data_IF_505038026500
#
_entry.id   IF_505038026500
#
_cell.length_a   1.000
_cell.length_b   1.000
_cell.length_c   1.000
_cell.angle_alpha   90.00
_cell.angle_beta   90.00
_cell.angle_gamma   90.00
#
_symmetry.space_group_name_H-M   'P 1'
#
loop_
_entity.id
_entity.type
_entity.pdbx_description
1 polymer ?
#
# COMPACT_ATOMS: atom_id res chain seq x y z
N UNK A 1 12.49 -14.37 -10.98
CA UNK A 1 13.12 -13.37 -10.28
C UNK A 1 11.85 -12.68 -9.95
N UNK A 2 11.88 -12.08 -9.08
CA UNK A 2 10.16 -11.18 -8.71
C UNK A 2 9.42 -10.71 -9.85
N UNK A 3 10.84 -9.54 -10.68
CA UNK A 3 9.70 -8.79 -11.80
C UNK A 3 9.68 -9.64 -12.70
N UNK A 4 9.99 -10.70 -13.37
CA UNK A 4 9.25 -11.76 -13.94
C UNK A 4 8.18 -12.09 -13.51
N UNK A 5 7.66 -12.65 -12.51
CA UNK A 5 6.17 -13.01 -11.95
C UNK A 5 5.37 -11.73 -12.08
N UNK A 6 5.58 -11.29 -11.89
CA UNK A 6 4.62 -9.34 -12.17
C UNK A 6 4.40 -9.22 -13.51
N UNK A 7 5.12 -9.36 -14.42
CA UNK A 7 5.22 -9.52 -15.25
C UNK A 7 4.18 -10.24 -15.72
N UNK A 8 4.23 -11.78 -15.70
CA UNK A 8 3.25 -12.37 -16.15
C UNK A 8 1.58 -12.56 -15.37
N UNK A 9 1.61 -12.02 -14.41
CA UNK A 9 -0.04 -11.84 -13.45
C UNK A 9 -0.45 -10.31 -14.44
N UNK A 10 0.63 -9.74 -15.45
CA UNK A 10 0.20 -8.41 -15.80
C UNK A 10 -0.42 -8.66 -17.30
N UNK A 11 0.01 -10.14 -17.51
CA UNK A 11 -0.16 -10.61 -19.10
C UNK A 11 -1.68 -10.09 -19.45
N UNK A 12 -1.90 -9.99 -20.54
CA UNK A 12 -3.14 -9.53 -21.52
C UNK A 12 -3.47 -7.52 -20.94
N UNK A 13 -2.76 -7.05 -20.08
CA UNK A 13 -3.79 -5.91 -19.38
C UNK A 13 -2.47 -4.92 -20.21
N UNK A 14 -2.98 -4.58 -21.11
CA UNK A 14 -2.63 -3.39 -22.18
C UNK A 14 -2.16 -1.70 -21.74
N UNK A 15 -2.56 -1.25 -20.65
CA UNK A 15 -2.85 -0.04 -19.95
C UNK A 15 -1.10 0.12 -19.48
N UNK A 16 -1.15 1.44 -19.59
CA UNK A 16 0.46 1.67 -19.11
C UNK A 16 0.77 1.91 -17.75
N UNK A 17 -0.67 2.46 -17.42
CA UNK A 17 -0.23 2.30 -15.99
C UNK A 17 -1.30 1.44 -15.18
N UNK A 18 -1.05 0.74 -14.22
CA UNK A 18 -1.48 -0.57 -13.52
C UNK A 18 -1.74 -0.18 -12.33
N UNK A 19 -3.37 -0.14 -11.48
CA UNK A 19 -3.45 0.48 -10.41
C UNK A 19 -3.91 -0.98 -9.25
N UNK A 20 -2.87 -0.77 -8.67
CA UNK A 20 -3.32 -2.32 -7.47
C UNK A 20 -3.17 -1.41 -5.83
N UNK A 21 -3.63 -2.65 -4.92
CA UNK A 21 -3.62 -2.55 -3.75
C UNK A 21 -3.48 -3.47 -2.86
N UNK A 22 -4.42 -3.72 -1.60
CA UNK A 22 -4.40 -4.65 -0.71
C UNK A 22 -3.13 -4.68 0.17
N UNK A 23 -2.15 -4.81 -0.45
CA UNK A 23 -0.65 -5.09 0.28
C UNK A 23 -0.44 -3.55 1.48
N UNK A 24 -1.15 -2.75 1.13
CA UNK A 24 -1.04 -1.50 2.26
C UNK A 24 0.29 -0.40 2.07
N UNK A 25 1.30 -1.37 1.21
CA UNK A 25 2.87 -0.61 1.19
C UNK A 25 2.67 -0.06 0.03
N UNK A 26 3.36 1.35 0.05
CA UNK A 26 3.83 2.10 -1.09
C UNK A 26 4.22 1.75 -2.06
N UNK A 27 4.47 1.28 -3.32
CA UNK A 27 5.48 0.87 -4.37
C UNK A 27 5.15 1.09 -5.71
N UNK A 28 6.55 1.41 -6.41
CA UNK A 28 5.98 1.12 -7.89
C UNK A 28 7.05 0.43 -8.60
N UNK A 29 6.66 -0.57 -9.48
CA UNK A 29 7.59 -1.46 -10.61
C UNK A 29 7.22 -1.01 -12.08
N UNK A 30 8.11 -1.01 -12.51
CA UNK A 30 8.55 -1.04 -14.30
C UNK A 30 7.92 -2.18 -14.61
N UNK A 31 7.84 -2.19 -15.18
CA UNK A 31 7.65 -3.65 -16.67
C UNK A 31 8.85 -3.47 -17.25
N UNK A 32 9.42 -4.91 -17.94
CA UNK A 32 10.30 -4.70 -19.31
C UNK A 32 9.73 -3.90 -20.07
N UNK A 33 8.47 -3.58 -20.59
CA UNK A 33 7.91 -3.09 -21.88
C UNK A 33 7.21 -1.63 -21.61
N UNK A 34 7.72 -0.80 -20.20
CA UNK A 34 7.69 0.39 -19.76
C UNK A 34 6.35 0.75 -19.03
N UNK A 35 5.64 -0.54 -19.12
CA UNK A 35 4.69 -0.41 -18.01
C UNK A 35 4.40 -0.12 -16.67
N UNK A 36 3.40 0.87 -15.83
CA UNK A 36 4.19 1.57 -14.46
C UNK A 36 3.01 0.74 -13.70
N UNK A 37 3.27 -0.68 -12.41
CA UNK A 37 2.56 -0.68 -11.51
C UNK A 37 2.35 0.09 -10.25
N UNK A 38 1.35 1.08 -9.80
CA UNK A 38 1.57 1.80 -8.62
C UNK A 38 0.82 0.85 -7.77
N UNK A 39 1.04 0.64 -6.62
CA UNK A 39 0.23 0.55 -5.46
C UNK A 39 0.82 1.79 -4.22
N UNK A 40 -0.56 2.53 -4.01
CA UNK A 40 -0.10 3.86 -3.24
C UNK A 40 -0.17 3.83 -2.05
N UNK A 41 -0.01 2.57 -0.96
CA UNK A 41 -0.27 2.36 0.38
C UNK A 41 -1.94 2.06 0.91
N UNK A 42 -1.92 2.20 2.06
CA UNK A 42 -3.13 2.65 2.74
C UNK A 42 -3.15 3.89 3.76
N UNK A 43 -4.44 4.56 3.09
CA UNK A 43 -5.06 5.43 3.95
C UNK A 43 -5.16 5.71 5.67
N UNK A 44 -5.74 4.40 5.52
CA UNK A 44 -6.16 4.11 6.76
C UNK A 44 -5.91 3.09 7.78
N UNK A 45 -5.36 2.23 7.78
CA UNK A 45 -4.46 0.59 7.73
C UNK A 45 -3.44 0.62 7.43
N UNK A 46 -2.23 1.12 8.34
CA UNK A 46 -0.92 0.94 8.10
C UNK A 46 -0.41 -0.44 7.92
N UNK A 47 -1.32 -1.42 8.96
CA UNK A 47 -0.72 -2.75 8.93
C UNK A 47 -1.96 -3.76 9.38
N UNK A 48 -1.50 -5.22 9.19
CA UNK A 48 -3.02 -6.14 9.10
C UNK A 48 -2.35 -7.80 9.50
N UNK A 49 -2.38 -8.29 9.77
CA UNK A 49 -2.02 -10.22 9.67
C UNK A 49 -3.02 -10.68 8.72
N UNK A 50 -2.94 -11.69 7.73
CA UNK A 50 -3.95 -12.14 6.97
C UNK A 50 -3.36 -13.31 7.00
N UNK A 51 -4.33 -14.30 7.21
CA UNK A 51 -3.85 -15.86 6.53
C UNK A 51 -4.18 -16.62 5.05
N UNK A 52 -4.93 -15.73 4.14
CA UNK A 52 -5.21 -16.01 2.65
C UNK A 52 -4.10 -15.12 1.83
N UNK A 53 -3.40 -15.63 0.94
CA UNK A 53 -3.33 -16.92 0.53
C UNK A 53 -2.53 -17.86 1.32
N UNK A 54 -1.48 -17.45 1.80
CA UNK A 54 -0.95 -18.26 3.00
C UNK A 54 -0.52 -16.86 4.76
N UNK A 55 -0.04 -16.94 5.31
CA UNK A 55 0.34 -16.30 6.66
C UNK A 55 0.76 -15.48 6.70
N UNK A 56 0.68 -14.00 6.76
CA UNK A 56 1.78 -13.11 6.36
C UNK A 56 1.38 -12.15 7.23
N UNK A 57 2.23 -10.66 7.39
CA UNK A 57 2.13 -9.79 8.34
C UNK A 57 2.48 -8.71 7.52
N UNK A 58 1.59 -7.52 6.67
CA UNK A 58 1.90 -6.30 6.94
C UNK A 58 1.96 -5.27 7.82
N UNK A 59 3.02 -4.34 7.42
CA UNK A 59 3.54 -3.77 8.71
C UNK A 59 4.05 -2.39 7.39
N UNK A 60 3.76 -1.17 7.08
CA UNK A 60 4.20 0.24 6.82
C UNK A 60 5.09 0.58 7.33
N UNK A 61 5.14 0.65 9.32
CA UNK A 61 6.55 0.52 9.91
C UNK A 61 6.39 1.95 10.17
N UNK A 62 5.30 3.14 9.82
CA UNK A 62 4.80 4.10 9.99
C UNK A 62 3.17 4.34 10.25
N UNK A 63 2.37 5.23 11.42
CA UNK A 63 1.47 5.67 11.62
C UNK A 63 0.23 5.87 9.99
N UNK A 64 1.67 7.30 9.48
CA UNK A 64 0.68 7.97 8.44
C UNK A 64 -0.14 7.58 7.38
N UNK A 65 -0.79 7.76 7.05
CA UNK A 65 -1.66 7.81 6.00
C UNK A 65 -0.98 7.99 4.62
N UNK A 66 -1.44 7.14 3.74
CA UNK A 66 -0.44 7.12 1.98
C UNK A 66 -1.49 6.69 1.56
N UNK A 67 -0.84 7.66 0.27
CA UNK A 67 -1.54 7.65 -1.14
C UNK A 67 -0.54 7.92 -2.11
N UNK A 68 -0.55 7.88 -3.41
CA UNK A 68 0.11 8.38 -4.48
C UNK A 68 -0.80 9.50 -5.12
N UNK A 69 0.49 10.38 -5.75
CA UNK A 69 0.13 11.55 -6.42
C UNK A 69 0.27 10.71 -7.95
N UNK A 70 -0.30 10.73 -9.25
CA UNK A 70 0.18 10.16 -10.56
C UNK A 70 0.10 11.36 -11.53
N UNK A 71 1.04 11.31 -12.48
CA UNK A 71 1.44 12.52 -12.94
C UNK A 71 1.49 12.01 -14.61
N UNK A 72 0.80 12.10 -15.75
CA UNK A 72 1.57 11.92 -17.13
C UNK A 72 2.30 12.79 -17.88
N UNK A 73 3.31 12.88 -17.94
CA UNK A 73 3.88 13.69 -18.21
C UNK A 73 4.45 13.19 -19.96
N UNK A 74 3.82 13.63 -20.96
CA UNK A 74 4.34 13.18 -22.00
C UNK A 74 3.20 11.99 -22.07
N UNK A 75 4.13 10.92 -22.62
CA UNK A 75 3.54 9.27 -22.52
C UNK A 75 4.25 8.64 -21.32
N UNK A 76 5.16 9.37 -20.58
CA UNK A 76 5.40 8.82 -18.86
C UNK A 76 4.56 9.00 -17.64
N UNK A 77 4.39 8.04 -17.03
CA UNK A 77 3.79 8.07 -16.03
C UNK A 77 5.10 8.41 -14.99
N UNK A 78 4.67 9.17 -13.86
CA UNK A 78 5.37 9.57 -12.79
C UNK A 78 5.05 9.36 -11.34
N UNK A 79 5.20 8.98 -10.33
CA UNK A 79 4.49 8.16 -9.20
C UNK A 79 5.41 9.24 -8.13
N UNK A 80 4.72 10.00 -7.35
CA UNK A 80 5.19 10.66 -6.08
C UNK A 80 3.70 9.95 -5.22
N UNK A 81 4.99 9.38 -4.14
CA UNK A 81 4.29 8.65 -3.02
C UNK A 81 3.94 10.12 -1.22
N UNK A 82 2.95 10.39 -1.23
CA UNK A 82 2.80 11.00 -0.25
C UNK A 82 2.38 10.18 0.76
N UNK A 83 2.77 10.67 2.29
CA UNK A 83 3.09 10.16 3.35
C UNK A 83 2.81 11.38 4.10
N UNK A 84 1.38 11.00 4.98
CA UNK A 84 0.48 12.51 5.55
C UNK A 84 0.32 12.11 7.56
N UNK A 85 0.74 13.05 8.00
CA UNK A 85 0.89 12.71 9.68
C UNK A 85 -0.76 13.33 9.66
N UNK A 86 -1.33 12.58 10.91
CA UNK A 86 -2.63 12.88 11.54
C UNK A 86 -2.61 12.53 12.84
N UNK A 87 -3.64 12.57 13.45
CA UNK A 87 -3.90 12.57 14.96
C UNK A 87 -4.11 11.09 14.95
N UNK A 88 -2.98 10.19 14.73
CA UNK A 88 -3.39 8.57 14.93
C UNK A 88 -3.52 8.21 16.35
N UNK A 89 -3.15 8.51 16.97
CA UNK A 89 -3.34 8.79 18.29
C UNK A 89 -5.15 8.36 19.06
N UNK A 90 -5.60 9.56 18.46
CA UNK A 90 -7.12 9.49 18.41
C UNK A 90 -7.72 8.55 18.02
N UNK A 91 -6.99 8.00 16.43
CA UNK A 91 -8.01 7.54 15.81
C UNK A 91 -7.65 5.79 16.18
N UNK A 92 -6.26 5.47 17.25
CA UNK A 92 -6.18 4.41 17.35
C UNK A 92 -7.07 4.20 18.70
N UNK A 93 -6.96 5.02 19.68
CA UNK A 93 -7.94 4.92 21.09
C UNK A 93 -9.54 4.52 20.35
N UNK A 94 -10.14 5.25 19.19
CA UNK A 94 -11.49 4.75 18.82
C UNK A 94 -11.57 3.48 18.72
N UNK A 95 -10.21 3.14 17.87
CA UNK A 95 -10.10 1.50 17.47
C UNK A 95 -10.03 0.79 18.31
N UNK A 96 -9.75 1.15 19.47
CA UNK A 96 -9.30 -0.03 20.86
C UNK A 96 -10.66 0.06 21.66
N UNK A 97 -11.97 1.18 21.72
CA UNK A 97 -12.86 1.32 21.94
C UNK A 97 -14.30 0.64 21.62
N UNK A 98 -14.17 0.41 19.79
CA UNK A 98 -14.75 -0.38 19.67
C UNK A 98 -14.25 -2.43 19.49
N UNK A 99 -13.16 -2.15 19.95
CA UNK A 99 -13.02 -3.51 20.61
C UNK A 99 -11.52 -4.27 19.21
N UNK A 100 -11.27 -3.37 18.79
CA UNK A 100 -10.25 -3.59 17.50
C UNK A 100 -8.53 -3.10 18.03
N UNK A 101 -8.25 -3.99 18.71
CA UNK A 101 -7.13 -3.85 18.92
C UNK A 101 -5.47 -4.06 18.43
N UNK A 102 -5.83 -4.75 17.48
CA UNK A 102 -4.85 -4.88 16.69
C UNK A 102 -4.88 -4.22 15.86
N UNK A 103 -5.48 -3.46 15.07
CA UNK A 103 -6.21 -2.44 14.43
C UNK A 103 -5.80 -0.68 14.47
N UNK A 104 -5.91 -0.65 15.98
CA UNK A 104 -5.41 0.12 17.14
C UNK A 104 -3.67 0.07 17.03
N UNK A 105 -3.58 -0.68 17.30
CA UNK A 105 -1.46 -1.08 17.39
C UNK A 105 -1.24 -0.73 16.16
N UNK A 106 -1.47 -1.13 15.02
CA UNK A 106 -1.32 -0.93 13.35
C UNK A 106 -1.41 0.93 13.05
N UNK A 107 -2.63 1.34 14.09
CA UNK A 107 -2.73 2.86 13.72
C UNK A 107 -1.81 3.85 14.32
N UNK A 108 -1.11 2.96 15.39
CA UNK A 108 -0.88 3.78 16.75
C UNK A 108 0.99 4.03 15.94
N UNK A 109 1.04 2.62 15.39
CA UNK A 109 2.75 2.31 15.52
C UNK A 109 3.28 2.25 13.71
N UNK A 110 2.22 1.86 13.26
CA UNK A 110 2.56 0.86 11.88
C UNK A 110 3.21 -0.24 11.88
N UNK A 111 2.77 -1.14 13.34
CA UNK A 111 3.14 -2.14 13.71
C UNK A 111 2.81 -3.11 13.71
N UNK A 112 2.69 -4.44 13.68
CA UNK A 112 1.65 -5.43 14.38
C UNK A 112 2.39 -5.96 15.30
N UNK A 113 1.83 -5.83 16.85
CA UNK A 113 2.56 -6.04 17.60
C UNK A 113 1.00 -7.00 18.50
#
# INVERSE_FOLDING_TARGET
SPRRRIEQLAEGITQALILCAHTHLARAVRLRDGRLIVNPGSVGSPGYRDVHPFPHVVEAGSPAARYAILELDGEAWQVTFRHVPYDHDAMAALARQNGQPELANAIATGWIR
#
